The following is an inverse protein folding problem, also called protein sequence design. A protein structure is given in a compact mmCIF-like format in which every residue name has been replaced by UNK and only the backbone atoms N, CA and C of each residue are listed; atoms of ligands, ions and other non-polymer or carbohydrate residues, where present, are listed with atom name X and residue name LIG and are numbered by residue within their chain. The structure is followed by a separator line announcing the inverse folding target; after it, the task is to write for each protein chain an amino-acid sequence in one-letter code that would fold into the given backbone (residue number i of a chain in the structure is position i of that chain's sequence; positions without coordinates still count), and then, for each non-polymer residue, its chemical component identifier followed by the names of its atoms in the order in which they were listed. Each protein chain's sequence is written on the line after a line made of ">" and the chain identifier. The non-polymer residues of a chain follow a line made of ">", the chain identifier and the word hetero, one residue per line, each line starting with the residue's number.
data_IF_213671264662
#
_entry.id   IF_213671264662
#
_cell.length_a   1.000
_cell.length_b   1.000
_cell.length_c   1.000
_cell.angle_alpha   90.00
_cell.angle_beta   90.00
_cell.angle_gamma   90.00
#
_symmetry.space_group_name_H-M   'P 1'
#
loop_
_entity.id
_entity.type
_entity.pdbx_description
1 polymer ?
#
# COMPACT_ATOMS: atom_id res chain seq x y z
N UNK A 1 8.22 1.54 -4.32
CA UNK A 1 8.50 0.72 -5.58
C UNK A 1 8.44 -0.32 -6.43
N UNK A 2 7.54 -0.65 -7.22
CA UNK A 2 6.80 -1.44 -8.11
C UNK A 2 6.93 -1.31 -9.16
N UNK A 3 7.42 -2.80 -9.88
CA UNK A 3 7.39 -3.29 -11.27
C UNK A 3 5.99 -3.41 -11.69
N UNK A 4 6.20 -3.17 -13.24
CA UNK A 4 4.84 -3.54 -13.72
C UNK A 4 5.17 -4.85 -14.23
N UNK A 5 4.23 -5.74 -13.60
CA UNK A 5 4.33 -7.06 -13.50
C UNK A 5 4.31 -7.97 -15.01
N UNK A 6 3.73 -7.23 -15.77
CA UNK A 6 4.32 -7.59 -17.26
C UNK A 6 5.78 -7.05 -18.04
N UNK A 7 6.22 -6.44 -17.81
CA UNK A 7 7.44 -5.64 -17.82
C UNK A 7 8.12 -4.88 -17.14
N UNK A 8 9.41 -5.72 -16.62
CA UNK A 8 10.46 -4.89 -15.46
C UNK A 8 10.91 -3.81 -15.87
N UNK A 9 11.14 -3.60 -17.05
CA UNK A 9 11.71 -2.00 -17.26
C UNK A 9 10.73 -0.97 -17.16
N UNK A 10 9.40 -1.40 -16.46
CA UNK A 10 8.54 -0.46 -16.44
C UNK A 10 8.25 -0.06 -14.91
N UNK A 11 8.78 0.86 -14.19
CA UNK A 11 9.16 1.12 -12.68
C UNK A 11 8.25 2.01 -12.10
N UNK A 12 7.16 2.39 -11.02
CA UNK A 12 7.01 2.97 -10.44
C UNK A 12 7.30 3.45 -8.95
N UNK A 13 7.33 5.24 -8.68
CA UNK A 13 7.87 5.09 -7.40
C UNK A 13 7.13 6.43 -6.76
N UNK A 14 6.84 6.24 -5.28
CA UNK A 14 6.33 7.45 -4.84
C UNK A 14 7.26 7.90 -4.16
N UNK A 15 7.80 9.58 -4.61
CA UNK A 15 8.54 10.11 -3.47
C UNK A 15 7.75 11.30 -2.19
N UNK A 16 9.04 11.07 -1.55
CA UNK A 16 8.03 11.40 -0.11
C UNK A 16 8.80 12.75 0.21
N UNK A 17 9.05 13.80 0.04
CA UNK A 17 10.05 15.19 0.53
C UNK A 17 9.68 14.83 2.41
N UNK A 18 10.60 14.41 2.75
CA UNK A 18 10.26 14.33 4.27
C UNK A 18 11.94 14.71 4.88
N UNK A 19 11.55 15.31 6.24
CA UNK A 19 12.40 15.80 7.09
C UNK A 19 12.03 16.22 8.63
N UNK A 20 12.84 14.80 9.16
CA UNK A 20 12.53 14.67 10.93
C UNK A 20 13.52 15.14 11.37
N UNK A 21 13.49 16.40 12.02
CA UNK A 21 14.49 16.41 13.39
C UNK A 21 14.16 16.76 14.70
N UNK A 22 14.83 16.79 16.11
CA UNK A 22 15.05 16.29 16.57
C UNK A 22 13.26 18.05 17.02
N UNK A 23 13.78 18.96 16.87
CA UNK A 23 12.57 20.23 16.45
C UNK A 23 12.01 20.74 15.56
N UNK A 24 11.84 20.00 14.60
CA UNK A 24 10.68 20.14 13.13
C UNK A 24 10.68 19.13 12.55
N UNK A 25 9.15 19.12 12.15
CA UNK A 25 9.15 17.86 11.03
C UNK A 25 8.57 18.82 9.97
N UNK A 26 8.82 18.49 8.92
CA UNK A 26 8.55 18.50 7.47
C UNK A 26 7.80 16.98 6.57
N UNK A 27 6.62 16.84 6.90
CA UNK A 27 5.69 16.13 6.00
C UNK A 27 5.38 15.88 4.49
N UNK A 28 5.97 16.79 4.05
CA UNK A 28 5.42 16.85 2.38
C UNK A 28 6.61 17.70 1.73
N UNK A 29 6.00 18.17 0.61
CA UNK A 29 6.59 19.03 -0.41
C UNK A 29 6.15 19.36 -1.70
N UNK A 30 6.93 19.94 -2.74
CA UNK A 30 6.58 20.38 -4.06
C UNK A 30 7.79 18.87 -4.58
N UNK A 31 8.31 18.14 -4.09
CA UNK A 31 8.91 16.80 -5.21
C UNK A 31 7.97 15.51 -4.56
N UNK A 32 7.20 15.57 -3.19
CA UNK A 32 6.18 14.63 -3.10
C UNK A 32 5.26 14.32 -4.50
N UNK A 33 5.46 12.98 -4.85
CA UNK A 33 4.59 12.51 -5.89
C UNK A 33 4.83 11.10 -6.56
N UNK A 34 3.82 10.74 -7.22
CA UNK A 34 4.26 9.59 -8.14
C UNK A 34 5.10 9.47 -9.43
N UNK A 35 5.86 8.89 -9.77
CA UNK A 35 6.89 8.63 -10.76
C UNK A 35 7.55 7.75 -11.61
N UNK A 36 6.70 7.54 -12.54
CA UNK A 36 7.31 6.18 -13.62
C UNK A 36 8.67 6.42 -14.48
N UNK A 37 8.89 5.15 -14.70
CA UNK A 37 10.37 5.44 -15.40
C UNK A 37 9.05 4.12 -16.55
N UNK A 38 9.63 4.17 -17.24
CA UNK A 38 10.16 3.14 -18.71
C UNK A 38 11.43 2.60 -19.24
N UNK A 39 12.28 2.77 -18.76
CA UNK A 39 13.84 2.12 -18.97
C UNK A 39 14.60 1.69 -17.85
N UNK A 40 14.19 1.25 -16.93
CA UNK A 40 14.80 0.64 -16.16
C UNK A 40 15.32 1.28 -14.73
N UNK A 41 14.88 2.66 -14.59
CA UNK A 41 15.19 3.13 -13.31
C UNK A 41 16.05 4.60 -14.02
N UNK A 42 16.11 4.41 -15.01
CA UNK A 42 17.60 5.54 -15.73
C UNK A 42 16.98 6.90 -15.98
N UNK A 43 15.54 7.07 -16.23
CA UNK A 43 15.08 8.53 -16.58
C UNK A 43 13.59 8.27 -15.46
N UNK A 44 12.78 9.49 -15.05
CA UNK A 44 11.63 9.48 -14.39
C UNK A 44 10.79 10.07 -14.86
N UNK A 45 9.40 10.41 -15.06
CA UNK A 45 8.70 11.31 -15.24
C UNK A 45 7.40 11.17 -13.94
N UNK A 46 7.23 12.39 -13.71
CA UNK A 46 5.94 12.99 -12.95
C UNK A 46 5.10 12.76 -13.49
N UNK A 47 4.09 11.49 -12.66
CA UNK A 47 2.91 11.16 -13.37
C UNK A 47 1.61 11.35 -12.38
N UNK A 48 1.60 12.79 -12.11
CA UNK A 48 0.21 13.20 -11.01
C UNK A 48 -0.71 13.92 -11.86
N UNK A 49 -1.31 13.76 -13.02
CA UNK A 49 -2.45 14.42 -13.85
C UNK A 49 -3.50 13.98 -12.98
N UNK A 50 -4.42 14.68 -12.11
CA UNK A 50 -5.48 13.85 -11.85
C UNK A 50 -5.53 14.37 -9.73
N UNK A 51 -4.20 14.21 -9.38
CA UNK A 51 -3.73 14.07 -8.21
C UNK A 51 -3.80 15.09 -7.52
N UNK A 52 -4.34 15.85 -6.24
CA UNK A 52 -4.26 17.10 -6.02
C UNK A 52 -3.35 17.41 -6.23
N UNK A 53 -3.37 19.11 -6.45
CA UNK A 53 -2.33 20.19 -6.41
C UNK A 53 -1.61 20.53 -5.17
N UNK A 54 -0.59 21.13 -5.29
CA UNK A 54 0.14 21.72 -4.41
C UNK A 54 0.90 20.60 -4.13
N UNK A 55 1.42 21.19 -2.29
CA UNK A 55 2.51 19.90 -1.48
C UNK A 55 1.66 18.67 -1.10
N UNK A 56 2.54 17.77 -1.49
CA UNK A 56 2.13 16.10 -0.71
C UNK A 56 2.92 15.55 0.36
N UNK A 57 1.96 14.87 1.12
CA UNK A 57 3.05 14.24 2.17
C UNK A 57 3.08 12.73 1.33
N UNK A 58 3.53 11.60 2.62
CA UNK A 58 3.13 10.49 2.06
C UNK A 58 2.37 9.96 1.14
N UNK A 59 2.97 9.20 0.19
CA UNK A 59 2.07 8.36 -0.71
C UNK A 59 1.98 7.00 -1.17
N UNK A 60 0.80 6.15 -0.28
CA UNK A 60 0.92 4.76 -0.17
C UNK A 60 0.84 4.21 -2.26
N UNK A 61 1.53 3.30 -2.72
CA UNK A 61 0.57 2.99 -4.26
C UNK A 61 0.50 1.33 -3.64
N UNK A 62 -0.19 1.22 -4.97
CA UNK A 62 0.00 -0.36 -5.20
C UNK A 62 -0.75 -0.70 -6.67
N UNK A 63 -0.04 -1.89 -7.56
CA UNK A 63 -0.37 -2.31 -8.67
C UNK A 63 -1.07 -3.42 -8.29
N UNK A 64 -2.44 -3.12 -9.14
CA UNK A 64 -3.45 -4.49 -9.38
C UNK A 64 -2.95 -5.76 -10.09
N UNK A 65 -2.32 -6.41 -8.99
CA UNK A 65 -2.03 -8.10 -9.61
C UNK A 65 -3.16 -8.43 -10.63
N UNK A 66 -4.28 -8.46 -10.13
CA UNK A 66 -5.63 -8.87 -11.20
C UNK A 66 -5.46 -8.03 -12.64
N UNK A 67 -5.62 -7.05 -12.50
CA UNK A 67 -5.44 -6.09 -13.82
C UNK A 67 -4.74 -4.90 -13.41
N UNK A 68 -3.34 -5.16 -14.07
CA UNK A 68 -2.56 -4.19 -14.09
C UNK A 68 -2.58 -2.63 -14.79
N UNK A 69 -3.57 -2.48 -15.36
CA UNK A 69 -3.90 -1.42 -15.64
C UNK A 69 -4.45 -0.51 -14.94
N UNK A 70 -4.71 -1.04 -13.59
CA UNK A 70 -5.35 -0.28 -12.33
C UNK A 70 -4.22 -0.12 -11.15
N UNK A 71 -4.26 1.01 -10.97
CA UNK A 71 -3.37 1.77 -9.61
C UNK A 71 -3.78 2.21 -9.10
N UNK A 72 -3.53 1.61 -7.83
CA UNK A 72 -4.37 2.08 -6.72
C UNK A 72 -3.30 3.28 -5.51
N UNK A 73 -3.68 4.60 -5.24
CA UNK A 73 -3.02 5.57 -4.28
C UNK A 73 -3.73 6.25 -3.34
N UNK A 74 -3.33 5.73 -1.95
CA UNK A 74 -3.57 6.78 -1.16
C UNK A 74 -2.45 8.11 -0.63
N UNK A 75 -3.10 9.27 -0.86
CA UNK A 75 -2.48 10.42 -0.92
C UNK A 75 -2.47 11.10 0.36
N UNK A 76 -1.58 11.61 0.85
CA UNK A 76 -1.56 12.56 2.24
C UNK A 76 -0.93 14.22 1.51
N UNK A 77 -2.19 14.64 2.14
CA UNK A 77 -2.27 16.08 1.91
C UNK A 77 -3.55 16.97 1.88
N UNK A 78 -3.27 18.04 1.41
CA UNK A 78 -4.49 18.86 0.87
C UNK A 78 -5.12 18.49 -0.38
N UNK A 79 -6.25 18.51 -0.21
CA UNK A 79 -7.09 17.54 -1.11
C UNK A 79 -6.76 15.93 -1.10
N UNK A 80 -5.79 15.63 -0.10
CA UNK A 80 -5.58 14.02 0.07
C UNK A 80 -7.06 13.43 -0.08
N UNK A 81 -6.82 11.80 -0.26
CA UNK A 81 -7.85 10.67 -0.23
C UNK A 81 -7.28 9.55 -1.20
N UNK A 82 -8.15 8.67 -1.39
CA UNK A 82 -7.80 7.51 -2.55
C UNK A 82 -7.99 7.85 -3.52
N UNK A 83 -7.07 7.52 -4.40
CA UNK A 83 -7.40 8.05 -5.64
C UNK A 83 -7.06 6.30 -6.65
N UNK A 84 -7.78 6.22 -7.73
CA UNK A 84 -7.40 5.22 -8.29
C UNK A 84 -7.02 5.65 -9.89
N UNK A 85 -5.93 4.73 -10.72
CA UNK A 85 -5.52 5.20 -12.21
C UNK A 85 -5.99 3.71 -12.94
N UNK A 86 -7.02 3.64 -13.98
CA UNK A 86 -7.42 3.09 -15.04
C UNK A 86 -6.39 2.47 -16.43
N UNK A 87 -5.48 3.46 -16.46
CA UNK A 87 -4.41 3.80 -17.54
C UNK A 87 -2.86 3.56 -17.06
N UNK A 88 -2.55 2.84 -16.27
CA UNK A 88 -1.36 2.67 -15.64
C UNK A 88 -0.37 4.37 -15.40
N UNK A 89 -1.39 5.30 -14.63
CA UNK A 89 -0.73 5.98 -13.89
C UNK A 89 -0.85 7.46 -15.07
N UNK A 90 -1.21 7.06 -16.38
CA UNK A 90 -1.87 8.46 -17.15
C UNK A 90 -2.41 9.33 -16.84
N UNK A 91 -3.65 8.64 -16.06
CA UNK A 91 -4.19 10.11 -15.27
C UNK A 91 -5.42 9.76 -13.91
N UNK A 92 -5.32 9.98 -13.19
CA UNK A 92 -6.01 9.38 -11.83
C UNK A 92 -7.24 10.32 -11.32
N UNK A 93 -8.36 9.38 -11.12
CA UNK A 93 -9.24 9.99 -10.20
C UNK A 93 -9.44 9.68 -8.95
N UNK A 94 -10.10 10.47 -7.89
CA UNK A 94 -10.29 10.45 -7.11
C UNK A 94 -11.58 9.86 -6.62
N UNK A 95 -11.58 8.82 -6.01
CA UNK A 95 -12.58 8.00 -5.21
C UNK A 95 -13.35 8.28 -4.20
N UNK A 96 -12.55 8.51 -2.68
CA UNK A 96 -12.78 8.63 -1.81
C UNK A 96 -12.22 9.75 -1.57
N UNK A 97 -12.65 9.77 0.21
CA UNK A 97 -11.68 11.22 0.91
C UNK A 97 -10.91 10.12 1.84
N UNK A 98 -11.32 9.27 1.96
CA UNK A 98 -10.54 7.79 2.60
C UNK A 98 -8.75 8.55 2.64
N UNK A 99 -8.05 8.81 4.08
CA UNK A 99 -6.75 8.55 4.18
C UNK A 99 -6.84 7.91 5.64
N UNK A 100 -4.98 7.62 5.41
CA UNK A 100 -4.64 7.52 6.47
C UNK A 100 -3.37 8.27 7.51
N UNK A 101 -2.92 8.02 8.22
CA UNK A 101 -1.94 8.83 9.65
C UNK A 101 -0.54 8.87 8.22
N UNK A 102 0.21 9.33 7.57
CA UNK A 102 1.53 8.92 6.76
C UNK A 102 2.56 9.31 7.32
N UNK A 103 2.65 9.41 8.94
CA UNK A 103 3.65 9.04 9.57
C UNK A 103 4.10 7.53 9.58
N UNK A 104 2.90 6.90 10.11
CA UNK A 104 2.80 5.31 10.48
C UNK A 104 2.54 4.58 9.51
N UNK A 105 1.54 5.05 8.78
CA UNK A 105 0.45 4.32 7.78
C UNK A 105 0.59 4.88 6.44
N UNK A 106 -0.10 4.32 5.29
CA UNK A 106 -0.50 4.57 3.81
C UNK A 106 0.08 3.59 3.19
N UNK A 107 0.40 2.31 4.01
CA UNK A 107 0.66 1.34 3.10
C UNK A 107 -0.74 0.82 2.50
N UNK A 108 -0.80 0.49 0.70
CA UNK A 108 -1.67 -0.32 0.06
C UNK A 108 -1.93 -0.97 -0.84
N UNK A 109 -2.69 -2.40 -0.30
CA UNK A 109 -2.56 -3.35 -1.28
C UNK A 109 -3.41 -3.92 -1.59
N UNK A 110 -3.17 -4.08 -3.35
CA UNK A 110 -4.41 -4.10 -4.09
C UNK A 110 -4.58 -5.89 -3.85
N UNK A 111 -6.09 -6.71 -4.10
CA UNK A 111 -6.41 -7.66 -4.15
C UNK A 111 -6.00 -8.62 -5.43
N UNK A 112 -5.09 -9.80 -5.11
CA UNK A 112 -4.77 -10.25 -6.45
C UNK A 112 -5.81 -10.88 -7.12
N UNK A 113 -6.57 -11.10 -7.02
CA UNK A 113 -8.06 -11.93 -7.44
C UNK A 113 -8.91 -11.07 -8.01
N UNK A 114 -9.43 -9.94 -7.33
CA UNK A 114 -10.29 -9.23 -7.08
C UNK A 114 -9.62 -8.10 -7.75
N UNK A 115 -9.71 -7.22 -8.95
CA UNK A 115 -9.32 -5.70 -9.29
C UNK A 115 -10.38 -4.82 -8.61
N UNK A 116 -11.45 -4.90 -8.10
CA UNK A 116 -12.20 -3.71 -7.42
C UNK A 116 -11.78 -3.92 -5.66
N UNK A 117 -10.80 -4.99 -5.54
CA UNK A 117 -10.68 -5.47 -4.08
C UNK A 117 -9.65 -4.87 -3.38
N UNK A 118 -9.45 -4.10 -2.43
CA UNK A 118 -7.94 -2.92 -2.23
C UNK A 118 -7.82 -2.55 -0.67
N UNK A 119 -6.74 -2.74 -0.36
CA UNK A 119 -6.83 -2.58 1.63
C UNK A 119 -6.06 -1.20 1.80
N UNK A 120 -6.14 -1.04 2.66
CA UNK A 120 -5.38 0.43 3.44
C UNK A 120 -4.77 -0.42 4.90
N UNK A 121 -3.40 -0.15 5.30
CA UNK A 121 -2.88 -0.32 6.42
C UNK A 121 -3.43 0.59 7.28
N UNK A 122 -3.64 0.64 8.25
CA UNK A 122 -4.36 1.68 9.68
C UNK A 122 -4.20 0.98 10.53
N UNK A 123 -4.24 1.30 12.18
CA UNK A 123 -5.22 0.67 12.81
C UNK A 123 -5.94 0.21 13.04
N UNK A 124 -6.70 0.42 11.98
CA UNK A 124 -7.83 -0.81 11.73
C UNK A 124 -7.05 -0.96 10.52
N UNK A 125 -7.37 -2.21 9.69
CA UNK A 125 -7.35 -2.40 8.24
C UNK A 125 -8.63 -2.05 7.51
N UNK A 126 -8.21 -1.26 6.66
CA UNK A 126 -9.67 -0.71 6.11
C UNK A 126 -9.51 -1.74 4.88
N UNK A 127 -10.58 -1.56 4.07
CA UNK A 127 -11.23 -2.77 2.96
C UNK A 127 -12.14 -1.98 2.23
N UNK A 128 -11.60 -1.83 0.54
CA UNK A 128 -12.88 -1.54 -0.11
C UNK A 128 -13.09 -2.91 -1.53
N UNK A 129 -14.65 -3.11 -1.66
CA UNK A 129 -14.85 -3.73 -2.55
C UNK A 129 -15.35 -2.72 -3.65
N UNK A 130 -15.38 -1.82 -4.00
CA UNK A 130 -15.67 -1.04 -5.18
C UNK A 130 -14.73 -0.09 -5.53
N UNK A 131 -13.27 -0.76 -5.47
CA UNK A 131 -11.86 0.20 -6.20
C UNK A 131 -11.52 1.50 -5.27
N UNK A 132 -12.02 1.31 -4.22
CA UNK A 132 -12.00 2.55 -3.41
C UNK A 132 -12.76 3.64 -3.01
N UNK A 133 -14.05 3.55 -3.49
CA UNK A 133 -15.21 4.45 -2.99
C UNK A 133 -15.81 4.47 -1.96
N UNK A 134 -15.59 3.11 -1.49
CA UNK A 134 -16.11 3.04 -0.03
C UNK A 134 -15.61 2.13 0.80
N UNK A 135 -14.61 2.77 2.32
CA UNK A 135 -14.08 1.75 2.81
C UNK A 135 -15.12 1.50 3.91
N UNK A 136 -14.83 0.21 4.66
CA UNK A 136 -15.16 -0.34 5.93
C UNK A 136 -13.54 -0.90 6.57
N UNK A 137 -14.31 -1.25 7.96
CA UNK A 137 -13.13 -1.77 8.85
C UNK A 137 -13.00 -3.40 8.56
N UNK A 138 -11.90 -3.96 7.99
CA UNK A 138 -11.71 -5.41 7.88
C UNK A 138 -12.46 -6.43 8.80
N UNK A 139 -12.30 -6.12 10.12
CA UNK A 139 -12.35 -6.87 11.01
C UNK A 139 -11.37 -7.30 12.00
N UNK A 140 -10.98 -6.64 13.73
CA UNK A 140 -9.96 -6.73 14.18
C UNK A 140 -9.97 -7.84 15.11
N UNK A 141 -11.17 -8.89 14.99
CA UNK A 141 -11.76 -9.35 16.20
C UNK A 141 -10.86 -10.81 16.58
N UNK A 142 -10.14 -10.86 17.53
CA UNK A 142 -9.01 -11.61 18.45
C UNK A 142 -8.11 -11.31 17.80
N UNK A 143 -7.90 -9.74 17.10
CA UNK A 143 -6.14 -9.98 16.62
C UNK A 143 -6.09 -8.39 17.27
N UNK A 144 -4.60 -8.12 16.74
CA UNK A 144 -3.92 -7.12 17.54
C UNK A 144 -4.32 -6.16 16.41
N UNK A 145 -4.68 -4.81 16.56
CA UNK A 145 -4.50 -3.22 16.05
C UNK A 145 -3.41 -2.97 15.68
N UNK A 146 -2.99 -1.88 14.50
CA UNK A 146 -2.00 -1.14 14.52
C UNK A 146 -1.08 -2.22 12.94
N UNK A 147 -1.52 -2.12 11.86
CA UNK A 147 -1.53 -3.21 11.01
C UNK A 147 -0.69 -2.39 10.01
N UNK A 148 0.59 -3.52 9.75
CA UNK A 148 1.88 -2.62 8.61
C UNK A 148 1.99 -3.35 7.94
N UNK A 149 1.53 -4.67 7.55
CA UNK A 149 1.78 -5.41 6.22
C UNK A 149 0.72 -6.24 5.95
N UNK A 150 0.52 -6.87 5.01
CA UNK A 150 -0.97 -7.83 4.06
C UNK A 150 -0.27 -8.42 3.39
N UNK A 151 0.19 -9.54 3.55
CA UNK A 151 -0.22 -10.56 2.30
C UNK A 151 -1.03 -11.58 2.05
N UNK A 152 -1.46 -11.59 0.70
CA UNK A 152 -2.65 -12.22 0.22
C UNK A 152 -2.71 -13.29 -0.52
N UNK A 153 -2.90 -14.69 -0.15
CA UNK A 153 -3.20 -15.58 -1.14
C UNK A 153 -3.33 -15.37 -2.80
N UNK A 154 -2.42 -15.23 -3.88
CA UNK A 154 -2.95 -15.06 -5.16
C UNK A 154 -3.87 -15.93 -6.09
N UNK A 155 -4.07 -16.82 -5.36
CA UNK A 155 -5.01 -17.95 -5.85
C UNK A 155 -6.40 -18.10 -5.02
N UNK A 156 -6.65 -17.74 -3.82
CA UNK A 156 -7.27 -17.41 -2.80
C UNK A 156 -7.53 -16.03 -1.54
N UNK A 157 -8.05 -15.71 -2.29
CA UNK A 157 -7.96 -14.01 -1.61
C UNK A 157 -8.53 -14.27 -0.15
N UNK A 158 -9.00 -15.19 0.31
CA UNK A 158 -9.75 -15.62 1.51
C UNK A 158 -8.54 -15.78 2.64
N UNK A 159 -7.65 -16.63 1.73
CA UNK A 159 -6.45 -16.61 3.01
C UNK A 159 -5.93 -15.64 2.44
N UNK A 160 -5.31 -14.77 3.76
CA UNK A 160 -3.91 -14.18 3.84
C UNK A 160 -3.55 -13.63 5.41
N UNK A 161 -2.10 -13.21 5.30
CA UNK A 161 -1.87 -13.13 6.52
C UNK A 161 -1.11 -11.69 6.79
N UNK A 162 -1.40 -10.94 8.13
CA UNK A 162 -1.14 -9.63 8.79
C UNK A 162 -0.23 -9.46 9.51
N UNK A 163 0.33 -9.10 9.29
CA UNK A 163 1.81 -8.24 10.67
C UNK A 163 1.12 -7.18 10.87
N UNK A 164 1.23 -7.28 12.36
CA UNK A 164 0.67 -5.83 13.23
C UNK A 164 1.66 -5.60 14.62
N UNK A 165 1.55 -4.46 15.10
CA UNK A 165 2.62 -4.06 16.46
C UNK A 165 2.80 -5.47 17.46
N UNK A 166 1.19 -6.18 17.40
CA UNK A 166 0.84 -7.39 18.70
C UNK A 166 2.00 -8.59 17.46
N UNK A 167 1.89 -8.91 16.91
CA UNK A 167 2.50 -9.90 15.79
C UNK A 167 2.29 -10.20 14.76
N UNK A 168 2.30 -11.71 14.22
CA UNK A 168 1.97 -12.33 13.02
C UNK A 168 0.32 -12.68 12.78
N UNK A 169 -0.47 -12.23 12.06
CA UNK A 169 -2.43 -13.65 12.39
C UNK A 169 -2.21 -13.83 10.48
N UNK A 170 -2.94 -14.49 10.86
CA UNK A 170 -3.39 -15.29 9.52
C UNK A 170 -5.13 -15.59 9.83
N UNK A 171 -5.44 -15.31 8.24
CA UNK A 171 -7.04 -15.74 7.98
C UNK A 171 -7.19 -16.92 6.97
N UNK A 172 -8.24 -17.21 7.05
CA UNK A 172 -8.80 -18.12 5.76
C UNK A 172 -10.48 -17.97 5.39
N UNK A 173 -10.72 -16.76 5.98
CA UNK A 173 -12.15 -16.50 5.74
C UNK A 173 -12.50 -14.74 5.98
N UNK A 174 -11.72 -14.40 5.20
CA UNK A 174 -11.43 -13.06 4.70
C UNK A 174 -11.73 -11.83 5.60
N UNK A 175 -11.04 -12.09 6.87
CA UNK A 175 -10.77 -12.04 8.11
C UNK A 175 -11.43 -11.44 9.29
N UNK A 176 -12.68 -12.73 8.66
CA UNK A 176 -13.74 -12.83 9.93
C UNK A 176 -13.42 -13.77 11.39
N UNK A 177 -12.57 -14.28 11.03
CA UNK A 177 -11.28 -14.97 12.04
C UNK A 177 -9.90 -15.06 11.81
N UNK A 178 -9.03 -14.98 12.91
CA UNK A 178 -7.70 -14.90 13.32
C UNK A 178 -7.29 -15.90 13.92
N UNK A 179 -6.01 -16.48 13.03
CA UNK A 179 -4.74 -17.29 13.89
C UNK A 179 -3.97 -16.54 14.71
N UNK A 180 -3.47 -16.26 15.27
CA UNK A 180 -2.15 -15.78 16.01
C UNK A 180 -0.83 -16.62 15.58
N UNK A 181 0.37 -16.53 15.23
CA UNK A 181 1.47 -17.07 15.31
C UNK A 181 2.39 -17.26 16.50
N UNK A 182 2.06 -18.37 17.28
CA UNK A 182 2.98 -18.79 18.94
C UNK A 182 3.96 -18.84 18.83
N UNK A 183 4.28 -19.62 17.49
CA UNK A 183 5.59 -20.01 17.01
C UNK A 183 7.12 -19.25 16.99
N UNK A 184 7.03 -17.90 16.81
CA UNK A 184 8.03 -17.04 15.84
C UNK A 184 8.80 -16.76 17.24
N UNK A 185 9.91 -17.05 16.89
CA UNK A 185 10.62 -16.80 18.04
C UNK A 185 11.59 -15.40 18.11
N UNK A 186 10.91 -14.53 17.95
CA UNK A 186 11.40 -13.02 17.97
C UNK A 186 10.55 -12.35 18.50
N UNK A 187 11.31 -11.23 18.78
CA UNK A 187 11.33 -10.18 20.07
C UNK A 187 10.14 -9.21 19.19
N UNK A 188 11.24 -8.44 17.89
CA UNK A 188 10.38 -7.58 17.56
C UNK A 188 10.81 -7.69 15.70
N UNK A 189 10.32 -7.48 14.90
CA UNK A 189 10.35 -7.39 13.17
C UNK A 189 10.32 -6.06 12.79
N UNK A 190 11.33 -5.00 12.14
CA UNK A 190 10.84 -3.80 11.80
C UNK A 190 10.92 -4.13 10.03
N UNK A 191 11.75 -4.97 9.56
CA UNK A 191 11.37 -5.21 8.21
C UNK A 191 12.37 -7.07 8.13
N UNK A 192 11.98 -7.11 6.93
CA UNK A 192 12.27 -8.56 6.56
C UNK A 192 12.26 -9.04 5.16
N UNK A 193 13.61 -9.58 4.86
CA UNK A 193 13.94 -9.88 3.31
C UNK A 193 14.30 -11.03 3.53
N UNK A 194 14.03 -11.69 2.09
CA UNK A 194 14.28 -13.24 1.84
C UNK A 194 15.28 -13.08 0.81
N UNK A 195 16.64 -13.93 0.23
CA UNK A 195 16.99 -13.53 -0.45
C UNK A 195 16.52 -14.81 -1.31
N UNK A 196 16.62 -15.01 -2.72
CA UNK A 196 15.68 -16.26 -3.60
C UNK A 196 17.33 -16.80 -4.07
N UNK A 197 18.08 -16.73 -3.81
CA UNK A 197 19.37 -17.08 -3.76
C UNK A 197 19.84 -18.72 -2.78
N UNK A 198 19.89 -20.20 -3.97
CA UNK A 198 20.16 -21.24 -2.99
C UNK A 198 21.64 -21.01 -2.17
N UNK A 199 21.50 -21.26 -1.10
CA UNK A 199 20.61 -21.95 0.29
C UNK A 199 19.92 -20.51 0.52
N UNK A 200 18.65 -20.75 0.73
CA UNK A 200 17.99 -19.13 0.88
C UNK A 200 18.61 -19.02 2.68
N UNK A 201 18.48 -17.83 2.69
CA UNK A 201 19.15 -16.89 3.93
C UNK A 201 18.22 -16.07 4.22
#
# INVERSE_FOLDING_TARGET
>A
VHFDPRNPDVIYATAHQRRRRQWTYLGGGPESGIYKSNDAGKTWNKINKGLPGGDKGRIGMDISPANPEIIYACVEGPGGGFYRSTNRGASWQKMSSTTTSGNYYQEVVADPVDQEKVYIMNTYTLVSFDGGEHFINRGERSKHIDNHCLWINPVNNLHSREGTDGGLYETYDGGTTWRFFTNLPVTQFYRAMVDNEYPFY
#
